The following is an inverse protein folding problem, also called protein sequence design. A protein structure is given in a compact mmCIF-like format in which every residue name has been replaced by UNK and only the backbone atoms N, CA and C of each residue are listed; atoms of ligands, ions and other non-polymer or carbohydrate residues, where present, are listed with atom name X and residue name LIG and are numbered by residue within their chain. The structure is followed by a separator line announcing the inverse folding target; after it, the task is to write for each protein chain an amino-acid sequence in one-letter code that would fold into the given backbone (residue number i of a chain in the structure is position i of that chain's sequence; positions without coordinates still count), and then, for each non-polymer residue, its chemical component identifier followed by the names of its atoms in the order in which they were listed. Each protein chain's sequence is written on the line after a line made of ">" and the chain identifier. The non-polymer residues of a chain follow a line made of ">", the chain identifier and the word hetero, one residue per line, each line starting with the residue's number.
data_IF_582940775488
#
_entry.id   IF_582940775488
#
_cell.length_a   1.000
_cell.length_b   1.000
_cell.length_c   1.000
_cell.angle_alpha   90.00
_cell.angle_beta   90.00
_cell.angle_gamma   90.00
#
_symmetry.space_group_name_H-M   'P 1'
#
loop_
_entity.id
_entity.type
_entity.pdbx_description
1 polymer ?
#
# COMPACT_ATOMS: atom_id res chain seq x y z
N UNK A 1 -9.27 1.29 -7.92
CA UNK A 1 -8.22 1.53 -7.68
C UNK A 1 -8.50 2.62 -6.27
N UNK A 2 -7.65 2.12 -5.49
CA UNK A 2 -7.43 2.56 -3.77
C UNK A 2 -6.18 3.29 -4.00
N UNK A 3 -6.10 4.18 -3.49
CA UNK A 3 -5.09 5.24 -3.62
C UNK A 3 -4.60 5.67 -2.37
N UNK A 4 -3.39 5.85 -1.36
CA UNK A 4 -3.29 6.56 -0.28
C UNK A 4 -2.07 6.84 -0.19
N UNK A 5 -1.60 8.01 0.04
CA UNK A 5 -0.53 8.83 0.32
C UNK A 5 -0.67 9.73 1.76
N UNK A 6 0.50 9.44 2.22
CA UNK A 6 1.09 10.14 3.51
C UNK A 6 0.69 11.64 3.21
N UNK A 7 0.75 12.12 4.39
CA UNK A 7 0.53 13.81 4.17
C UNK A 7 2.23 14.64 3.85
N UNK A 8 3.19 13.77 4.47
CA UNK A 8 4.46 14.19 3.21
C UNK A 8 4.69 13.79 2.15
N UNK A 9 3.71 13.01 1.24
CA UNK A 9 4.23 12.53 0.17
C UNK A 9 5.17 12.08 -0.45
N UNK A 10 6.02 11.50 1.12
CA UNK A 10 6.93 10.28 1.03
C UNK A 10 6.94 8.52 1.17
N UNK A 11 5.25 8.56 1.37
CA UNK A 11 5.07 7.07 1.46
C UNK A 11 3.49 6.84 0.71
N UNK A 12 3.36 6.56 -0.10
CA UNK A 12 2.21 5.66 -0.96
C UNK A 12 1.88 4.45 -0.67
N UNK A 13 0.56 3.74 -0.45
CA UNK A 13 -0.10 2.44 -0.71
C UNK A 13 -1.12 2.78 -1.80
N UNK A 14 -1.24 1.97 -2.69
CA UNK A 14 -1.45 1.50 -3.77
C UNK A 14 -2.57 0.47 -4.02
N UNK A 15 -3.67 -0.01 -3.77
CA UNK A 15 -4.31 -0.80 -3.87
C UNK A 15 -5.08 -1.15 -5.37
N UNK A 16 -4.69 -2.03 -6.32
CA UNK A 16 -5.22 -2.12 -7.30
C UNK A 16 -5.67 -3.67 -7.75
N UNK A 17 -7.15 -3.99 -8.15
CA UNK A 17 -7.70 -5.34 -8.70
C UNK A 17 -7.58 -5.39 -10.22
N UNK A 18 -6.99 -7.11 -10.44
CA UNK A 18 -6.01 -7.46 -11.15
C UNK A 18 -8.04 -7.77 -12.23
N UNK A 19 -7.29 -8.62 -13.31
CA UNK A 19 -8.50 -9.10 -14.30
C UNK A 19 -9.17 -10.33 -13.19
N UNK A 20 -8.21 -11.04 -13.31
CA UNK A 20 -8.81 -12.10 -12.07
C UNK A 20 -9.21 -12.19 -10.71
N UNK A 21 -9.92 -10.73 -10.43
CA UNK A 21 -10.53 -10.43 -9.35
C UNK A 21 -9.84 -10.05 -8.00
N UNK A 22 -8.64 -10.98 -8.02
CA UNK A 22 -7.20 -11.06 -7.24
C UNK A 22 -6.71 -9.17 -7.09
N UNK A 23 -5.95 -9.05 -6.24
CA UNK A 23 -5.75 -7.50 -5.52
C UNK A 23 -4.52 -7.54 -5.68
N UNK A 24 -3.63 -6.29 -5.91
CA UNK A 24 -2.05 -6.00 -5.67
C UNK A 24 -2.10 -4.91 -4.93
N UNK A 25 -1.44 -5.24 -3.48
CA UNK A 25 -1.22 -4.39 -2.96
C UNK A 25 0.29 -3.25 -2.65
N UNK A 26 0.71 -2.16 -3.18
CA UNK A 26 2.12 -1.89 -3.23
C UNK A 26 1.93 -0.99 -1.90
N UNK A 27 3.39 -1.12 -1.56
CA UNK A 27 4.01 0.17 -0.29
C UNK A 27 4.95 0.71 -1.02
N UNK A 28 5.41 2.20 -1.16
CA UNK A 28 6.38 2.82 -1.86
C UNK A 28 6.77 3.65 -0.79
N UNK A 29 7.76 3.82 -0.13
CA UNK A 29 8.31 4.16 0.98
C UNK A 29 9.69 5.14 0.49
N UNK A 30 9.94 6.14 0.18
CA UNK A 30 10.58 6.95 -1.09
C UNK A 30 12.20 7.02 -0.21
N UNK A 31 13.09 7.27 -0.37
CA UNK A 31 14.59 7.61 0.16
C UNK A 31 14.40 8.52 1.14
N UNK A 32 13.62 9.46 0.57
CA UNK A 32 13.17 11.11 1.36
C UNK A 32 12.51 11.10 2.80
N UNK A 33 12.20 9.79 2.98
CA UNK A 33 11.11 9.13 4.08
C UNK A 33 12.43 9.26 5.58
N UNK A 34 11.77 9.61 6.94
CA UNK A 34 12.04 9.21 7.99
C UNK A 34 12.49 7.74 8.05
N UNK A 35 11.24 7.14 7.46
CA UNK A 35 11.71 5.61 7.49
C UNK A 35 12.77 5.39 6.57
N UNK A 36 13.01 4.30 6.59
CA UNK A 36 14.40 3.45 5.65
C UNK A 36 13.22 3.25 4.24
N UNK A 37 13.83 3.50 2.93
CA UNK A 37 13.43 3.23 2.16
C UNK A 37 12.83 1.92 1.91
N UNK A 38 11.67 1.48 1.48
CA UNK A 38 10.95 0.21 1.11
C UNK A 38 9.87 0.08 0.57
N UNK A 39 10.39 -0.50 -0.42
CA UNK A 39 9.29 -1.56 -1.61
C UNK A 39 8.91 -3.08 -1.35
N UNK A 40 7.55 -2.77 -0.75
CA UNK A 40 6.93 -3.96 -0.69
C UNK A 40 5.54 -4.11 -1.36
N UNK A 41 5.60 -5.03 -2.11
CA UNK A 41 4.60 -5.50 -2.86
C UNK A 41 4.00 -6.94 -2.27
N UNK A 42 2.42 -7.13 -2.45
CA UNK A 42 1.35 -8.37 -1.68
C UNK A 42 0.59 -8.62 -2.97
N UNK A 43 -0.09 -9.19 -2.82
CA UNK A 43 -1.78 -9.86 -3.61
C UNK A 43 -2.40 -10.38 -2.60
N UNK A 44 -3.55 -9.57 -2.77
CA UNK A 44 -4.73 -10.47 -1.96
C UNK A 44 -5.76 -11.31 -3.07
N UNK A 45 -6.30 -12.54 -2.45
CA UNK A 45 -7.29 -13.05 -2.91
C UNK A 45 -9.11 -12.07 -3.20
N UNK A 46 -8.97 -10.65 -1.95
CA UNK A 46 -10.80 -10.10 -2.56
C UNK A 46 -9.90 -8.70 -1.04
N UNK A 47 -10.91 -7.79 -1.68
CA UNK A 47 -10.99 -6.83 -1.50
C UNK A 47 -10.54 -6.39 -0.22
N UNK A 48 -11.40 -7.26 0.33
CA UNK A 48 -11.65 -7.32 2.22
C UNK A 48 -10.21 -7.18 2.35
N UNK A 49 -9.15 -8.22 2.38
CA UNK A 49 -7.61 -8.71 2.82
C UNK A 49 -6.98 -7.37 2.30
N UNK A 50 -6.91 -7.21 0.94
CA UNK A 50 -6.30 -5.47 0.50
C UNK A 50 -6.86 -4.86 1.20
N UNK A 51 -7.77 -3.96 1.58
CA UNK A 51 -7.81 -3.20 2.39
C UNK A 51 -7.64 -3.13 3.83
N UNK A 52 -7.47 -4.45 4.87
CA UNK A 52 -7.22 -4.90 5.91
C UNK A 52 -5.48 -4.61 5.73
N UNK A 53 -4.60 -4.98 4.55
CA UNK A 53 -3.66 -4.73 4.79
C UNK A 53 -3.20 -3.05 4.35
N UNK A 54 -3.98 -2.39 3.38
CA UNK A 54 -3.44 -1.49 3.26
C UNK A 54 -3.97 -0.56 4.61
N UNK A 55 -4.82 -0.91 5.08
CA UNK A 55 -4.87 -0.03 6.91
C UNK A 55 -4.01 -0.45 7.55
N UNK A 56 -3.04 -1.88 7.51
CA UNK A 56 -2.50 -2.36 8.67
C UNK A 56 -0.99 -1.33 8.18
N UNK A 57 -0.70 -1.30 7.03
CA UNK A 57 0.36 -0.20 6.66
C UNK A 57 0.07 1.17 6.65
N UNK A 58 -1.02 1.77 6.37
CA UNK A 58 -1.26 3.14 6.97
C UNK A 58 -1.24 3.32 8.46
N UNK A 59 -1.00 2.69 9.07
CA UNK A 59 -0.84 2.48 10.41
C UNK A 59 0.68 2.23 10.93
N UNK A 60 1.13 1.62 10.24
CA UNK A 60 2.60 1.52 10.52
C UNK A 60 3.36 2.58 10.16
N UNK A 61 2.67 3.15 8.65
CA UNK A 61 3.71 4.50 8.01
C UNK A 61 3.18 5.18 8.01
N UNK A 62 1.82 5.94 8.93
CA UNK A 62 1.20 7.06 8.94
C UNK A 62 1.81 8.31 10.22
#
# INVERSE_FOLDING_TARGET
>A
MVEWERQDAMVTIRCRQRPDESWVIRLDVLEQAPEPAEYRSTTASSYSDAAALAESWRSEFG
#
